data_IF_649282252661
#
_entry.id   IF_649282252661
#
_cell.length_a   1.000
_cell.length_b   1.000
_cell.length_c   1.000
_cell.angle_alpha   90.00
_cell.angle_beta   90.00
_cell.angle_gamma   90.00
#
_symmetry.space_group_name_H-M   'P 1'
#
loop_
_entity.id
_entity.type
_entity.pdbx_description
1 polymer ?
#
# COMPACT_ATOMS: atom_id res chain seq x y z
N UNK A 1 -15.82 -9.75 12.60
CA UNK A 1 -15.22 -8.94 11.06
C UNK A 1 -15.30 -9.74 9.70
N UNK A 2 -15.56 -9.06 9.49
CA UNK A 2 -15.73 -8.98 7.99
C UNK A 2 -14.42 -9.75 6.85
N UNK A 3 -14.58 -11.04 5.95
CA UNK A 3 -12.94 -11.39 5.42
C UNK A 3 -12.88 -10.50 4.65
N UNK A 4 -11.45 -10.57 4.45
CA UNK A 4 -10.63 -9.79 3.40
C UNK A 4 -9.38 -10.63 3.14
N UNK A 5 -8.95 -9.95 2.17
CA UNK A 5 -7.54 -11.06 1.25
C UNK A 5 -6.98 -10.12 1.88
N UNK A 6 -6.36 -9.26 1.85
CA UNK A 6 -5.32 -8.52 2.62
C UNK A 6 -5.29 -6.90 2.34
N UNK A 7 -4.19 -6.17 2.38
CA UNK A 7 -4.55 -4.40 2.93
C UNK A 7 -3.19 -4.28 1.94
N UNK A 8 -3.17 -2.57 1.40
CA UNK A 8 -2.12 -1.93 1.37
C UNK A 8 -2.56 -0.24 1.58
N UNK A 9 -1.20 0.20 2.04
CA UNK A 9 -1.00 1.48 2.41
C UNK A 9 -0.64 2.11 1.92
N UNK A 10 -1.16 3.35 1.28
CA UNK A 10 -0.89 4.64 0.75
C UNK A 10 0.15 5.99 1.69
N UNK A 11 1.18 4.94 1.76
CA UNK A 11 1.59 6.64 2.90
C UNK A 11 2.91 7.66 2.07
N UNK A 12 1.98 8.65 3.03
CA UNK A 12 2.81 9.80 2.70
C UNK A 12 3.91 10.60 2.96
N UNK A 13 4.64 11.27 2.48
CA UNK A 13 6.01 11.91 3.40
C UNK A 13 5.83 13.53 2.49
N UNK A 14 5.01 14.36 2.91
CA UNK A 14 4.71 15.50 1.56
C UNK A 14 3.97 15.31 0.99
N UNK A 15 3.93 15.45 -0.54
CA UNK A 15 3.35 15.03 -1.86
C UNK A 15 4.09 13.59 -2.12
N UNK A 16 4.76 13.09 -1.45
CA UNK A 16 5.20 11.85 -2.18
C UNK A 16 4.75 10.39 -1.53
N UNK A 17 4.82 9.38 -2.04
CA UNK A 17 3.79 8.50 -1.96
C UNK A 17 5.27 7.00 -1.80
N UNK A 18 5.81 6.43 -0.61
CA UNK A 18 6.07 5.29 -0.63
C UNK A 18 5.77 4.21 -1.48
N UNK A 19 6.60 3.64 -2.29
CA UNK A 19 6.31 2.68 -3.22
C UNK A 19 7.51 1.81 -3.52
N UNK A 20 7.10 0.65 -3.83
CA UNK A 20 8.23 -0.61 -4.23
C UNK A 20 7.93 -0.81 -5.63
N UNK A 21 9.28 -1.33 -6.06
CA UNK A 21 8.95 -2.47 -7.74
C UNK A 21 9.01 -3.42 -7.30
N UNK A 22 8.03 -4.06 -7.95
CA UNK A 22 7.19 -5.90 -7.52
C UNK A 22 8.83 -6.33 -8.56
N UNK A 23 8.99 -7.86 -8.44
CA UNK A 23 9.98 -8.91 -8.93
C UNK A 23 9.46 -9.02 -10.29
N UNK A 24 10.36 -8.88 -10.99
CA UNK A 24 10.40 -9.30 -12.17
C UNK A 24 9.81 -10.76 -12.53
N UNK A 25 9.03 -11.52 -12.52
CA UNK A 25 8.47 -13.16 -11.97
C UNK A 25 7.23 -13.40 -12.66
N UNK A 26 7.37 -14.51 -13.73
CA UNK A 26 5.89 -14.66 -14.35
C UNK A 26 4.75 -15.64 -13.21
N UNK A 27 5.33 -15.83 -12.13
CA UNK A 27 4.31 -16.65 -11.01
C UNK A 27 3.74 -15.93 -10.69
N UNK A 28 4.04 -14.63 -10.54
CA UNK A 28 3.36 -13.34 -9.71
C UNK A 28 3.02 -12.33 -10.10
N UNK A 29 1.43 -12.03 -10.02
CA UNK A 29 0.72 -10.91 -10.26
C UNK A 29 1.76 -9.33 -10.34
N UNK A 30 1.30 -8.86 -11.51
CA UNK A 30 1.62 -7.61 -11.41
C UNK A 30 3.06 -7.43 -11.59
N UNK A 31 4.22 -8.05 -12.59
CA UNK A 31 5.34 -8.50 -12.25
C UNK A 31 5.80 -7.14 -12.47
N UNK A 32 7.13 -6.65 -12.02
CA UNK A 32 7.79 -5.31 -12.15
C UNK A 32 6.97 -3.65 -12.01
N UNK A 33 6.03 -4.07 -11.61
CA UNK A 33 4.79 -2.64 -11.58
C UNK A 33 5.30 -2.39 -10.13
N UNK A 34 5.30 -0.68 -9.94
CA UNK A 34 5.27 -0.07 -9.02
C UNK A 34 4.01 -0.23 -8.14
N UNK A 35 4.29 -0.79 -6.47
CA UNK A 35 3.45 -1.76 -6.07
C UNK A 35 3.12 -0.47 -4.63
N UNK A 36 2.10 -0.42 -3.55
CA UNK A 36 2.07 0.05 -2.17
C UNK A 36 2.63 -0.89 -1.29
N UNK A 37 3.15 -0.69 0.10
CA UNK A 37 3.15 -1.84 0.94
C UNK A 37 2.18 -2.37 1.23
N UNK A 38 2.61 -3.65 1.81
CA UNK A 38 1.15 -4.34 2.19
C UNK A 38 1.11 -5.80 1.82
N UNK A 39 0.09 -6.61 1.90
CA UNK A 39 0.47 -7.76 1.68
C UNK A 39 -1.19 -8.46 1.62
N UNK A 40 -0.90 -10.05 1.82
CA UNK A 40 -2.19 -10.57 2.35
C UNK A 40 -2.02 -10.87 3.55
N UNK A 41 -2.99 -11.33 3.94
CA UNK A 41 -3.92 -11.35 5.70
C UNK A 41 -3.25 -12.46 5.91
N UNK A 42 -2.74 -12.80 7.27
CA UNK A 42 -2.68 -14.21 7.55
C UNK A 42 -3.56 -14.34 8.89
N UNK A 43 -3.60 -15.87 9.29
CA UNK A 43 -4.23 -15.91 10.72
C UNK A 43 -5.82 -14.90 10.29
N UNK A 44 -5.91 -14.51 12.37
CA UNK A 44 -7.20 -13.64 12.21
C UNK A 44 -7.16 -12.36 12.72
N UNK A 45 -5.69 -11.75 11.85
CA UNK A 45 -5.44 -10.47 11.91
C UNK A 45 -6.28 -9.83 11.49
N UNK A 46 -6.48 -8.23 11.71
CA UNK A 46 -7.31 -7.27 11.54
C UNK A 46 -7.05 -6.36 9.92
N UNK A 47 -7.58 -6.27 9.08
CA UNK A 47 -7.10 -5.20 8.47
C UNK A 47 -6.11 -4.08 8.62
N UNK A 48 -6.34 -3.86 9.45
CA UNK A 48 -5.01 -2.14 10.22
C UNK A 48 -3.55 -3.43 10.75
N UNK A 49 -3.95 -4.54 11.64
CA UNK A 49 -2.62 -5.28 11.77
C UNK A 49 -2.00 -5.89 10.41
N UNK A 50 -3.12 -6.45 9.48
CA UNK A 50 -2.53 -6.85 7.95
C UNK A 50 -1.42 -5.86 7.00
N UNK A 51 -1.89 -4.96 7.19
CA UNK A 51 -1.12 -3.68 6.40
C UNK A 51 0.00 -3.71 7.58
N UNK A 52 -0.11 -3.26 8.38
CA UNK A 52 1.42 -2.94 9.54
C UNK A 52 2.42 -3.84 10.12
N UNK A 53 1.66 -5.59 9.86
CA UNK A 53 2.41 -6.20 9.89
C UNK A 53 3.23 -6.54 8.65
N UNK A 54 2.51 -6.17 7.34
CA UNK A 54 3.54 -6.42 6.19
C UNK A 54 4.42 -5.43 5.94
N UNK A 55 4.19 -3.85 6.38
CA UNK A 55 5.23 -2.63 6.07
C UNK A 55 6.30 -2.69 7.06
N UNK A 56 6.56 -3.73 8.53
CA UNK A 56 7.33 -4.31 9.42
C UNK A 56 8.29 -4.95 8.22
N UNK A 57 7.55 -6.32 8.01
CA UNK A 57 8.33 -7.23 7.07
C UNK A 57 9.03 -6.40 5.93
N UNK A 58 8.22 -5.82 4.94
CA UNK A 58 8.82 -5.06 3.69
C UNK A 58 9.84 -4.16 4.05
N UNK A 59 9.51 -3.01 4.88
CA UNK A 59 10.35 -1.59 5.45
C UNK A 59 10.89 -1.42 6.28
N UNK A 60 10.30 -2.32 7.52
CA UNK A 60 11.37 -2.45 8.75
C UNK A 60 10.72 -1.35 9.61
N UNK A 61 9.51 -0.72 9.37
CA UNK A 61 9.13 0.26 9.76
C UNK A 61 8.07 0.02 10.58
N UNK A 62 7.80 0.50 12.11
CA UNK A 62 6.87 -0.08 13.26
C UNK A 62 5.88 1.24 13.63
N UNK A 63 4.85 1.19 12.88
CA UNK A 63 3.44 2.21 12.96
C UNK A 63 2.26 1.26 13.83
N UNK A 64 1.78 2.70 15.02
CA UNK A 64 1.09 2.43 15.66
C UNK A 64 -0.21 2.61 14.60
N UNK A 65 -1.90 1.37 14.80
CA UNK A 65 -2.77 1.65 14.37
C UNK A 65 -3.49 3.25 14.31
N UNK A 66 -3.46 4.06 15.01
CA UNK A 66 -3.60 5.37 15.22
C UNK A 66 -2.80 6.40 13.60
N UNK A 67 -1.95 6.01 13.21
CA UNK A 67 -1.16 6.78 12.46
C UNK A 67 -1.95 6.64 11.08
N UNK A 68 -3.08 5.47 10.76
CA UNK A 68 -3.89 5.31 10.13
C UNK A 68 -4.86 5.91 9.98
N UNK A 69 -5.18 7.24 8.90
CA UNK A 69 -6.10 8.45 9.34
C UNK A 69 -6.89 8.14 8.37
N UNK A 70 -6.98 6.90 7.39
CA UNK A 70 -8.21 6.72 6.63
C UNK A 70 -8.19 5.23 6.19
N UNK A 71 -9.27 4.57 5.66
CA UNK A 71 -9.08 3.69 5.19
C UNK A 71 -10.71 3.77 4.83
N UNK A 72 -10.29 2.24 3.85
CA UNK A 72 -11.50 1.61 2.67
C UNK A 72 -11.47 0.50 2.38
N UNK A 73 -12.20 -0.22 2.57
CA UNK A 73 -12.66 -1.86 1.81
C UNK A 73 -13.15 -1.63 0.37
N UNK A 74 -12.84 -2.55 -0.67
CA UNK A 74 -12.24 -2.40 -1.95
C UNK A 74 -13.01 -3.70 -2.43
N UNK A 75 -13.83 -3.90 -3.29
CA UNK A 75 -14.47 -5.35 -3.76
C UNK A 75 -13.18 -6.09 -4.48
N UNK A 76 -13.24 -7.12 -4.61
CA UNK A 76 -12.04 -7.60 -5.33
C UNK A 76 -12.37 -7.44 -7.36
N UNK A 77 -11.13 -7.44 -7.94
CA UNK A 77 -11.34 -7.03 -9.32
C UNK A 77 -12.28 -8.66 -10.11
N UNK A 78 -11.35 -9.81 -9.10
CA UNK A 78 -12.04 -10.96 -9.60
C UNK A 78 -13.32 -11.64 -8.71
N UNK A 79 -14.29 -12.10 -9.85
CA UNK A 79 -15.35 -12.60 -9.29
C UNK A 79 -15.40 -13.82 -8.21
N UNK A 80 -15.64 -13.71 -6.37
CA UNK A 80 -15.73 -14.58 -5.93
C UNK A 80 -14.76 -14.43 -4.99
N UNK A 81 -13.54 -13.40 -5.34
CA UNK A 81 -12.49 -13.16 -4.32
C UNK A 81 -13.14 -11.95 -3.40
N UNK A 82 -12.17 -12.76 -2.25
CA UNK A 82 -12.25 -11.63 -0.94
C UNK A 82 -12.25 -10.13 -1.03
N UNK A 83 -12.54 -9.20 -0.82
CA UNK A 83 -12.07 -7.52 -0.53
C UNK A 83 -11.14 -7.34 -0.03
N UNK A 84 -10.57 -5.82 -0.53
CA UNK A 84 -9.17 -5.91 0.11
C UNK A 84 -8.96 -4.22 0.29
N UNK A 85 -8.13 -4.06 1.68
CA UNK A 85 -8.74 -2.46 1.86
C UNK A 85 -7.17 -1.60 1.79
N UNK A 86 -7.98 -0.50 1.70
CA UNK A 86 -6.35 1.03 1.43
C UNK A 86 -6.54 1.54 2.61
N UNK A 87 -5.54 2.07 2.92
CA UNK A 87 -5.36 2.65 4.32
C UNK A 87 -4.20 3.83 3.80
N UNK A 88 -4.84 5.05 4.25
CA UNK A 88 -3.64 6.08 4.43
C UNK A 88 -3.43 6.56 5.49
N UNK A 89 -1.58 6.66 5.53
CA UNK A 89 -1.14 7.16 6.85
C UNK A 89 0.14 8.57 5.93
N UNK A 90 0.56 9.04 7.33
CA UNK A 90 2.21 10.12 6.93
C UNK A 90 3.18 9.24 7.40
N UNK A 91 4.14 10.08 6.69
CA UNK A 91 5.44 9.43 7.37
C UNK A 91 6.20 10.52 7.53
N UNK A 92 7.35 10.66 8.73
CA UNK A 92 7.91 11.93 8.88
C UNK A 92 9.63 11.17 8.17
N UNK A 93 10.24 12.00 7.72
CA UNK A 93 11.71 12.20 6.76
C UNK A 93 12.45 11.56 7.99
N UNK A 94 12.13 11.60 9.77
CA UNK A 94 13.31 10.25 10.19
C UNK A 94 12.58 9.22 9.99
N UNK A 95 11.56 8.72 9.97
CA UNK A 95 10.95 7.11 9.76
C UNK A 95 11.00 6.89 8.02
N UNK A 96 11.32 7.86 7.18
CA UNK A 96 11.97 7.49 5.72
C UNK A 96 13.05 6.90 6.13
N UNK A 97 14.10 7.92 6.66
CA UNK A 97 15.57 7.44 6.91
C UNK A 97 15.70 6.04 7.24
N UNK A 98 14.98 5.43 7.99
CA UNK A 98 15.14 4.36 9.41
C UNK A 98 14.85 3.24 8.46
N UNK A 99 14.26 3.62 7.10
CA UNK A 99 13.71 2.56 6.15
C UNK A 99 14.75 1.29 6.25
N UNK A 100 14.65 0.31 6.15
CA UNK A 100 15.27 -0.98 6.26
C UNK A 100 14.58 -1.87 4.84
N UNK A 101 15.01 -2.05 3.11
CA UNK A 101 14.09 -2.81 2.57
C UNK A 101 14.19 -4.17 2.36
N UNK A 102 13.58 -5.19 2.55
CA UNK A 102 13.48 -6.65 2.34
C UNK A 102 13.91 -7.26 1.68
N UNK A 103 13.88 -8.12 1.33
CA UNK A 103 14.08 -9.29 0.16
C UNK A 103 13.01 -9.48 -0.43
N UNK A 104 12.32 -8.70 -0.87
CA UNK A 104 10.78 -8.83 -1.79
C UNK A 104 10.95 -7.42 -2.42
N UNK A 105 11.16 -7.71 -3.70
CA UNK A 105 10.99 -6.61 -4.63
C UNK A 105 12.25 -6.28 -5.12
N UNK A 106 12.72 -5.08 -5.87
CA UNK A 106 14.07 -4.64 -6.65
C UNK A 106 14.11 -3.62 -6.50
N UNK A 107 13.19 -2.71 -5.12
CA UNK A 107 13.88 -1.70 -4.51
C UNK A 107 12.71 -0.81 -4.20
N UNK A 108 13.11 0.03 -3.42
CA UNK A 108 11.95 1.14 -3.37
C UNK A 108 12.35 3.16 -3.22
N UNK A 109 11.41 3.64 -3.19
CA UNK A 109 12.05 5.11 -3.80
C UNK A 109 10.19 5.69 -3.12
N UNK A 110 10.73 7.26 -2.48
CA UNK A 110 9.41 8.27 -2.48
C UNK A 110 8.93 9.02 -4.32
N UNK A 111 8.04 8.07 -4.38
CA UNK A 111 7.23 8.94 -6.02
C UNK A 111 6.41 9.72 -5.43
N UNK A 112 6.31 11.09 -6.46
CA UNK A 112 5.33 11.66 -6.31
C UNK A 112 4.13 11.33 -6.76
N UNK A 113 2.95 11.95 -5.78
CA UNK A 113 1.31 11.12 -5.88
C UNK A 113 1.12 11.37 -7.92
N UNK A 114 1.48 12.82 -8.19
CA UNK A 114 0.97 12.75 -9.52
C UNK A 114 1.82 11.86 -10.29
N UNK A 115 2.77 11.20 -10.06
CA UNK A 115 3.95 10.63 -11.39
C UNK A 115 3.13 8.98 -10.54
N UNK A 116 3.07 8.69 -9.43
CA UNK A 116 2.34 7.57 -9.39
C UNK A 116 0.93 7.25 -10.04
N UNK A 117 -0.16 8.37 -9.95
CA UNK A 117 -1.50 8.26 -10.82
C UNK A 117 -1.46 8.14 -12.10
N UNK A 118 0.00 8.35 -12.95
CA UNK A 118 -0.11 8.55 -14.48
C UNK A 118 0.81 7.26 -14.73
N UNK A 119 1.84 6.70 -13.87
CA UNK A 119 2.87 5.82 -13.91
C UNK A 119 1.89 4.72 -15.00
N UNK A 120 2.70 4.38 -16.06
CA UNK A 120 2.11 3.34 -16.95
C UNK A 120 2.60 1.43 -16.52
N UNK A 121 3.50 1.87 -15.61
CA UNK A 121 4.13 0.84 -14.65
C UNK A 121 4.04 0.64 -13.74
N UNK A 122 2.69 1.21 -12.67
CA UNK A 122 2.02 1.11 -11.69
C UNK A 122 0.62 0.28 -11.52
N UNK A 123 0.47 -0.10 -10.42
CA UNK A 123 -0.75 -1.42 -10.14
C UNK A 123 -2.07 -0.45 -10.05
N UNK A 124 -2.69 -0.62 -11.40
CA UNK A 124 -3.66 0.23 -11.74
C UNK A 124 -5.04 -0.01 -10.60
N UNK A 125 -5.11 -0.75 -10.00
CA UNK A 125 -6.21 -0.98 -9.26
C UNK A 125 -5.95 0.28 -7.95
N UNK A 126 -4.54 0.25 -7.60
CA UNK A 126 -4.20 1.47 -6.68
C UNK A 126 -4.13 2.40 -6.90
N UNK A 127 -4.19 2.69 -8.37
CA UNK A 127 -4.03 4.26 -8.75
C UNK A 127 -5.41 4.43 -8.47
N UNK A 128 -6.91 3.50 -9.43
CA UNK A 128 -8.09 4.08 -8.84
C UNK A 128 -8.18 4.45 -7.28
N UNK A 129 -8.02 3.56 -6.35
CA UNK A 129 -8.12 3.47 -4.93
C UNK A 129 -7.93 4.85 -4.58
N UNK A 130 -5.91 5.14 -5.28
CA UNK A 130 -5.87 6.41 -4.54
C UNK A 130 -6.21 7.42 -4.92
N UNK A 131 -6.90 7.65 -6.35
CA UNK A 131 -7.55 8.53 -6.71
C UNK A 131 -9.17 8.88 -6.20
N UNK A 132 -9.64 7.70 -5.42
CA UNK A 132 -10.48 7.83 -4.64
C UNK A 132 -10.58 8.86 -2.88
N UNK A 133 -9.43 8.24 -2.76
CA UNK A 133 -9.15 8.80 -1.33
C UNK A 133 -8.64 10.68 -1.82
N UNK A 134 -7.89 10.22 -2.41
CA UNK A 134 -7.65 12.05 -2.64
C UNK A 134 -9.24 12.81 -3.42
N UNK A 135 -10.00 12.61 -4.11
CA UNK A 135 -11.30 13.19 -4.07
C UNK A 135 -12.45 13.47 -3.23
N UNK A 136 -11.94 12.74 -1.94
CA UNK A 136 -12.94 12.58 -0.73
C UNK A 136 -11.98 13.76 0.15
N UNK A 137 -11.01 13.81 0.32
CA UNK A 137 -9.85 15.09 0.50
C UNK A 137 -10.32 16.69 0.20
N UNK A 138 -10.54 16.70 -1.29
CA UNK A 138 -11.06 18.08 -1.56
C UNK A 138 -12.27 18.33 -1.39
N UNK A 139 -13.12 17.30 -1.26
CA UNK A 139 -14.23 17.77 -0.85
C UNK A 139 -14.68 17.96 0.54
N UNK A 140 -13.47 17.46 1.45
CA UNK A 140 -13.78 17.97 2.70
C UNK A 140 -13.03 18.95 3.27
#
# INVERSE_FOLDING_TARGET
>A
MQPFNGAKLALLCDDALLVYQRDVKPEIPWPGLWDLPGGGREDDESPERCALRELQEEFGLVLEEDRLTWGRCYPSLQPGCLPSWLFVGRLSCVEIASIRFGDEGRGWLLMPVAEFLAHPQAVPHLQERLRDYLSQCVQG
#
